data_IF_153080876556
#
_entry.id   IF_153080876556
#
_cell.length_a   1.000
_cell.length_b   1.000
_cell.length_c   1.000
_cell.angle_alpha   90.00
_cell.angle_beta   90.00
_cell.angle_gamma   90.00
#
_symmetry.space_group_name_H-M   'P 1'
#
loop_
_entity.id
_entity.type
_entity.pdbx_description
1 polymer ?
#
# COMPACT_ATOMS: atom_id res chain seq x y z
N UNK A 1 -1.86 -7.86 -28.33
CA UNK A 1 -2.17 -7.02 -26.97
C UNK A 1 -2.13 -8.68 -26.64
N UNK A 2 -1.23 -8.75 -25.35
CA UNK A 2 -0.98 -10.03 -24.26
C UNK A 2 -2.17 -10.30 -23.65
N UNK A 3 -3.12 -9.97 -23.55
CA UNK A 3 -4.41 -10.05 -23.30
C UNK A 3 -5.20 -11.18 -24.33
N UNK A 4 -4.74 -11.41 -25.82
CA UNK A 4 -5.38 -12.27 -27.01
C UNK A 4 -6.75 -11.25 -27.01
N UNK A 5 -7.36 -9.86 -26.61
CA UNK A 5 -8.14 -9.83 -26.90
C UNK A 5 -9.35 -9.93 -25.84
N UNK A 6 -9.15 -10.80 -24.96
CA UNK A 6 -10.18 -11.10 -23.55
C UNK A 6 -10.53 -10.07 -22.71
N UNK A 7 -11.43 -9.72 -22.33
CA UNK A 7 -11.86 -8.62 -21.44
C UNK A 7 -11.34 -9.38 -19.99
N UNK A 8 -11.71 -10.57 -19.90
CA UNK A 8 -11.05 -10.72 -18.13
C UNK A 8 -9.85 -11.33 -17.61
N UNK A 9 -9.09 -11.10 -19.08
CA UNK A 9 -8.08 -11.79 -18.95
C UNK A 9 -7.25 -10.17 -19.26
N UNK A 10 -7.83 -9.24 -19.69
CA UNK A 10 -7.30 -7.29 -19.16
C UNK A 10 -7.39 -7.09 -18.07
N UNK A 11 -8.43 -7.43 -17.61
CA UNK A 11 -8.30 -6.94 -16.36
C UNK A 11 -7.55 -7.35 -15.09
N UNK A 12 -7.10 -8.67 -15.14
CA UNK A 12 -6.38 -9.53 -13.96
C UNK A 12 -5.26 -8.63 -14.56
N UNK A 13 -5.24 -8.57 -15.57
CA UNK A 13 -3.62 -8.00 -16.09
C UNK A 13 -3.44 -6.70 -15.27
N UNK A 14 -4.38 -5.96 -15.86
CA UNK A 14 -4.46 -4.36 -15.31
C UNK A 14 -4.27 -4.29 -13.94
N UNK A 15 -5.22 -4.91 -13.16
CA UNK A 15 -4.66 -5.35 -11.97
C UNK A 15 -3.67 -5.73 -11.19
N UNK A 16 -3.17 -6.51 -11.70
CA UNK A 16 -1.75 -6.92 -11.11
C UNK A 16 -0.81 -5.67 -12.08
N UNK A 17 -0.45 -5.10 -12.77
CA UNK A 17 0.09 -4.28 -13.22
C UNK A 17 0.25 -2.71 -12.32
N UNK A 18 -1.34 -2.30 -11.86
CA UNK A 18 -1.14 -1.70 -11.03
C UNK A 18 -0.93 -1.85 -9.58
N UNK A 19 -1.22 -3.05 -8.97
CA UNK A 19 -0.48 -3.53 -7.78
C UNK A 19 1.22 -3.80 -8.43
N UNK A 20 1.90 -4.23 -9.57
CA UNK A 20 3.16 -4.23 -9.06
C UNK A 20 3.69 -2.23 -9.57
N UNK A 21 3.46 -1.51 -9.80
CA UNK A 21 3.44 0.11 -10.37
C UNK A 21 3.49 0.31 -9.09
N UNK A 22 2.65 -0.01 -8.34
CA UNK A 22 2.18 0.70 -6.89
C UNK A 22 3.28 0.26 -5.89
N UNK A 23 3.78 -0.87 -6.05
CA UNK A 23 4.92 -1.34 -5.00
C UNK A 23 6.03 -0.23 -5.03
N UNK A 24 5.95 0.71 -6.36
CA UNK A 24 7.22 1.52 -6.52
C UNK A 24 7.00 2.80 -6.50
N UNK A 25 5.98 2.91 -6.77
CA UNK A 25 5.06 4.63 -7.59
C UNK A 25 4.12 4.76 -6.27
N UNK A 26 3.76 5.98 -6.25
CA UNK A 26 2.60 6.40 -4.77
C UNK A 26 1.13 5.62 -5.72
N UNK A 27 0.63 5.27 -4.62
CA UNK A 27 -0.79 4.47 -5.04
C UNK A 27 -1.46 5.35 -5.78
N UNK A 28 -1.58 7.31 -6.05
CA UNK A 28 -2.40 8.38 -6.09
C UNK A 28 -1.89 7.91 -7.88
N UNK A 29 -0.56 8.37 -8.07
CA UNK A 29 0.15 8.61 -9.26
C UNK A 29 -0.49 7.18 -9.83
N UNK A 30 0.00 5.99 -9.40
CA UNK A 30 -0.82 4.74 -10.00
C UNK A 30 -1.69 4.62 -10.47
N UNK A 31 -2.89 4.91 -9.71
CA UNK A 31 -3.95 4.76 -10.21
C UNK A 31 -5.00 5.73 -10.93
N UNK A 32 -4.13 7.09 -10.96
CA UNK A 32 -4.07 8.21 -12.09
C UNK A 32 -3.84 7.61 -13.45
N UNK A 33 -2.29 7.07 -13.63
CA UNK A 33 -2.15 6.26 -14.78
C UNK A 33 -2.64 5.49 -15.20
N UNK A 34 -3.35 4.55 -14.86
CA UNK A 34 -4.26 3.30 -14.86
C UNK A 34 -5.25 3.59 -15.89
N UNK A 35 -6.51 5.19 -14.74
CA UNK A 35 -7.39 5.74 -15.10
C UNK A 35 -8.29 5.42 -16.53
N UNK A 36 -6.78 6.27 -17.64
CA UNK A 36 -7.10 6.16 -18.79
C UNK A 36 -7.34 5.14 -19.86
N UNK A 37 -6.40 3.80 -18.93
CA UNK A 37 -6.51 2.46 -20.24
C UNK A 37 -7.89 1.89 -19.47
N UNK A 38 -8.48 1.77 -18.41
CA UNK A 38 -9.50 1.42 -17.93
C UNK A 38 -10.72 2.33 -18.78
N UNK A 39 -10.90 3.52 -18.53
CA UNK A 39 -11.68 4.33 -19.15
C UNK A 39 -11.69 4.03 -20.85
N UNK A 40 -10.90 4.04 -21.63
CA UNK A 40 -10.86 3.61 -23.12
C UNK A 40 -11.77 2.12 -22.89
N UNK A 41 -11.15 0.86 -22.53
CA UNK A 41 -11.86 -0.52 -22.33
C UNK A 41 -13.18 0.04 -21.98
N UNK A 42 -13.59 0.77 -21.18
CA UNK A 42 -15.29 1.28 -20.74
C UNK A 42 -16.09 1.41 -22.22
N UNK A 43 -15.39 2.84 -22.73
CA UNK A 43 -15.89 3.12 -23.67
C UNK A 43 -17.00 2.48 -24.96
N UNK A 44 -16.27 1.35 -25.00
CA UNK A 44 -16.98 0.74 -26.12
C UNK A 44 -18.00 -0.41 -25.16
N UNK A 45 -18.38 -0.34 -24.22
CA UNK A 45 -19.75 -0.80 -23.24
C UNK A 45 -20.72 0.18 -23.36
N UNK A 46 -21.94 -0.64 -22.58
CA UNK A 46 -22.86 -0.59 -22.61
C UNK A 46 -23.01 -0.04 -20.95
N UNK A 47 -23.02 1.17 -20.13
CA UNK A 47 -23.34 1.49 -18.93
C UNK A 47 -24.69 0.38 -18.40
N UNK A 48 -25.98 0.01 -19.22
CA UNK A 48 -26.79 -0.43 -18.74
C UNK A 48 -26.56 -1.73 -18.23
N UNK A 49 -25.89 -2.56 -19.26
CA UNK A 49 -25.89 -4.22 -19.65
C UNK A 49 -24.87 -4.21 -18.70
N UNK A 50 -23.46 -3.72 -19.02
CA UNK A 50 -22.02 -4.24 -18.44
C UNK A 50 -21.84 -3.26 -17.28
N UNK A 51 -22.94 -2.66 -16.48
CA UNK A 51 -22.33 -1.80 -15.13
C UNK A 51 -21.16 -2.45 -14.22
N UNK A 52 -22.16 -3.88 -13.95
CA UNK A 52 -20.99 -4.97 -13.03
C UNK A 52 -19.63 -4.83 -13.33
N UNK A 53 -19.29 -4.95 -14.75
CA UNK A 53 -18.07 -5.02 -15.99
C UNK A 53 -17.61 -3.97 -15.70
N UNK A 54 -17.93 -2.77 -15.39
CA UNK A 54 -17.25 -1.45 -15.20
C UNK A 54 -17.02 -0.83 -14.19
N UNK A 55 -18.00 -0.89 -13.08
CA UNK A 55 -17.35 -0.83 -11.49
C UNK A 55 -16.59 -1.99 -10.82
N UNK A 56 -16.70 -3.33 -11.61
CA UNK A 56 -15.18 -3.76 -11.64
C UNK A 56 -14.05 -3.87 -11.91
N UNK A 57 -13.88 -3.27 -13.10
CA UNK A 57 -12.28 -2.36 -13.92
C UNK A 57 -12.06 -1.34 -12.90
N UNK A 58 -13.06 -0.48 -12.58
CA UNK A 58 -12.36 0.86 -12.02
C UNK A 58 -12.11 0.60 -10.28
N UNK A 59 -13.15 0.14 -9.64
CA UNK A 59 -12.91 -0.38 -8.23
C UNK A 59 -11.71 -0.88 -8.37
N UNK A 60 -11.58 -2.03 -9.07
CA UNK A 60 -9.97 -3.19 -9.30
C UNK A 60 -9.02 -2.25 -9.77
N UNK A 61 -8.75 -1.11 -9.80
CA UNK A 61 -7.79 -0.17 -10.13
C UNK A 61 -7.72 0.34 -8.80
N UNK A 62 -8.44 1.08 -8.17
CA UNK A 62 -8.41 1.70 -6.88
C UNK A 62 -7.81 0.94 -5.79
N UNK A 63 -8.31 -0.22 -5.59
CA UNK A 63 -7.68 -0.87 -4.69
C UNK A 63 -6.45 -1.87 -4.82
N UNK A 64 -6.42 -2.10 -6.08
CA UNK A 64 -4.53 -3.04 -6.58
C UNK A 64 -3.90 -1.99 -6.10
N UNK A 65 -4.05 -0.06 -6.76
CA UNK A 65 -3.21 0.31 -6.05
C UNK A 65 -2.96 0.51 -4.37
N UNK A 66 -3.58 0.50 -4.12
CA UNK A 66 -4.00 0.77 -2.36
C UNK A 66 -2.88 -0.47 -1.75
N UNK A 67 -3.58 -2.16 -2.19
CA UNK A 67 -3.11 -3.15 -1.70
C UNK A 67 -1.25 -3.23 -2.93
N UNK A 68 -1.28 -2.86 -3.54
CA UNK A 68 -0.34 -2.89 -4.16
C UNK A 68 1.14 -2.26 -3.41
N UNK A 69 0.60 -1.12 -3.02
CA UNK A 69 1.19 -0.20 -1.98
C UNK A 69 1.82 -0.71 -0.54
N UNK A 70 1.13 -1.92 -0.18
CA UNK A 70 1.89 -2.56 0.93
C UNK A 70 3.20 -3.36 0.68
N UNK A 71 3.27 -3.60 -0.71
CA UNK A 71 4.14 -4.79 -1.08
C UNK A 71 5.80 -4.53 -0.80
N UNK A 72 5.84 -3.04 -0.42
CA UNK A 72 7.36 -2.52 -0.27
C UNK A 72 7.36 -1.09 0.15
N UNK A 73 8.50 -0.58 1.20
CA UNK A 73 8.28 0.31 1.86
C UNK A 73 8.32 1.53 1.00
N UNK A 74 8.64 1.45 -0.23
CA UNK A 74 8.28 2.67 -0.82
C UNK A 74 6.76 2.93 -1.61
N UNK A 75 6.14 1.97 -1.64
CA UNK A 75 4.65 2.06 -1.89
C UNK A 75 4.10 2.87 -1.41
N UNK A 76 3.63 2.88 -0.46
CA UNK A 76 3.22 3.80 1.11
C UNK A 76 3.42 4.23 2.60
N UNK A 77 3.43 5.48 2.54
CA UNK A 77 3.89 6.06 3.99
C UNK A 77 3.68 5.18 5.25
N UNK A 78 2.66 4.75 5.19
CA UNK A 78 2.61 4.09 6.87
C UNK A 78 3.66 2.71 6.71
N UNK A 79 3.67 1.97 5.81
CA UNK A 79 5.05 1.08 5.50
C UNK A 79 6.43 1.63 6.01
N UNK A 80 6.80 2.78 5.12
CA UNK A 80 8.13 3.14 6.13
C UNK A 80 7.80 3.76 7.57
N UNK A 81 6.72 4.42 8.18
CA UNK A 81 6.39 4.59 9.82
C UNK A 81 6.87 3.55 10.35
N UNK A 82 5.96 2.05 9.87
CA UNK A 82 6.41 0.78 11.08
C UNK A 82 7.57 0.42 10.81
N UNK A 83 8.11 0.95 9.80
CA UNK A 83 9.32 -0.11 9.55
C UNK A 83 10.64 1.20 10.48
N UNK A 84 10.33 2.42 10.65
CA UNK A 84 10.91 3.49 11.17
C UNK A 84 10.98 3.09 12.77
N UNK A 85 9.68 2.66 12.99
CA UNK A 85 9.36 1.99 14.36
C UNK A 85 9.93 1.03 14.92
N UNK A 86 10.22 -0.24 14.04
CA UNK A 86 10.59 -1.50 14.38
C UNK A 86 12.17 -1.47 14.30
N UNK A 87 12.80 -0.52 13.63
CA UNK A 87 14.29 -0.55 12.64
C UNK A 87 14.14 -1.60 11.45
N UNK A 88 13.64 -1.80 10.86
CA UNK A 88 13.61 -2.85 9.98
C UNK A 88 13.82 -1.94 8.32
N UNK A 89 15.25 -3.24 7.60
CA UNK A 89 15.31 -2.64 6.58
C UNK A 89 14.03 -3.00 5.66
N UNK A 90 14.69 -2.70 4.32
CA UNK A 90 13.48 -2.53 2.98
C UNK A 90 13.23 -3.96 2.64
N UNK A 91 14.45 -5.12 2.86
CA UNK A 91 14.38 -6.73 2.83
C UNK A 91 13.20 -7.24 4.25
N UNK A 92 13.54 -6.58 5.07
CA UNK A 92 12.70 -7.12 6.30
C UNK A 92 10.79 -7.10 6.19
N UNK A 93 11.25 -5.67 5.52
CA UNK A 93 9.47 -5.42 5.20
C UNK A 93 8.93 -5.66 4.10
N UNK A 94 9.88 -5.86 2.92
CA UNK A 94 9.14 -7.15 1.93
C UNK A 94 8.44 -8.54 2.36
N UNK A 95 9.44 -8.93 3.61
CA UNK A 95 8.80 -10.21 3.99
C UNK A 95 7.59 -10.25 4.66
N UNK A 96 7.05 -9.09 5.13
CA UNK A 96 5.69 -8.43 5.50
C UNK A 96 4.62 -8.58 4.62
N UNK A 97 4.96 -7.08 4.14
CA UNK A 97 4.23 -6.37 2.90
C UNK A 97 4.23 -7.48 1.43
N UNK A 98 5.04 -8.08 1.27
CA UNK A 98 4.68 -8.75 -0.32
C UNK A 98 3.87 -10.34 0.07
N UNK A 99 4.02 -10.90 0.95
CA UNK A 99 2.93 -11.63 1.62
C UNK A 99 1.61 -11.90 1.53
N UNK A 100 1.44 -10.44 2.54
CA UNK A 100 0.06 -9.90 2.57
C UNK A 100 -0.75 -9.45 1.31
N UNK A 101 0.49 -8.88 1.01
CA UNK A 101 -0.49 -8.04 -0.97
C UNK A 101 -0.94 -9.24 -1.87
N UNK A 102 0.65 -10.16 -1.67
CA UNK A 102 -0.02 -11.29 -3.01
C UNK A 102 -1.32 -12.33 -2.51
N UNK A 103 -1.66 -12.37 -1.32
CA UNK A 103 -3.15 -12.81 -0.79
C UNK A 103 -4.58 -12.11 -0.33
N UNK A 104 -4.00 -10.74 -0.84
CA UNK A 104 -5.06 -9.80 -0.56
C UNK A 104 -5.39 -9.65 -2.03
N UNK A 105 -4.66 -9.41 -2.81
CA UNK A 105 -4.58 -9.26 -4.12
C UNK A 105 -6.31 -9.94 -4.79
N UNK A 106 -5.77 -11.49 -4.90
CA UNK A 106 -6.65 -12.43 -5.09
C UNK A 106 -7.86 -12.19 -4.49
N UNK A 107 -7.98 -12.57 -2.94
CA UNK A 107 -9.12 -12.18 -2.18
C UNK A 107 -10.17 -10.17 -2.87
N UNK A 108 -9.22 -9.44 -2.99
CA UNK A 108 -10.54 -8.71 -3.61
C UNK A 108 -10.61 -8.31 -5.03
N UNK A 109 -9.91 -9.50 -5.96
CA UNK A 109 -10.19 -9.79 -7.30
C UNK A 109 -11.43 -10.84 -6.80
N UNK A 110 -11.31 -11.97 -6.02
CA UNK A 110 -12.62 -12.67 -5.42
C UNK A 110 -13.97 -11.83 -5.35
N UNK A 111 -13.71 -10.64 -4.25
CA UNK A 111 -14.93 -10.19 -3.79
C UNK A 111 -15.54 -9.34 -4.82
N UNK A 112 -14.45 -8.18 -5.56
CA UNK A 112 -14.98 -7.83 -6.75
C UNK A 112 -15.58 -8.82 -7.46
N UNK A 113 -15.76 -10.01 -7.87
CA UNK A 113 -15.91 -10.98 -8.65
C UNK A 113 -17.40 -11.27 -8.36
N UNK A 114 -17.59 -11.14 -7.00
CA UNK A 114 -18.74 -12.13 -6.59
C UNK A 114 -20.32 -11.08 -6.39
N UNK A 115 -19.35 -9.91 -5.81
CA UNK A 115 -20.16 -8.38 -5.58
C UNK A 115 -21.04 -7.74 -7.17
N UNK A 116 -19.99 -7.68 -8.21
CA UNK A 116 -20.58 -7.44 -9.37
C UNK A 116 -20.53 -8.28 -10.24
N UNK A 117 -20.19 -9.49 -10.23
CA UNK A 117 -20.56 -10.72 -11.08
C UNK A 117 -20.58 -10.15 -12.91
N UNK A 118 -19.00 -9.59 -12.87
CA UNK A 118 -18.99 -9.14 -14.56
C UNK A 118 -18.88 -9.57 -15.33
N UNK A 119 -19.36 -9.36 -16.67
CA UNK A 119 -19.09 -9.95 -17.98
C UNK A 119 -17.91 -9.74 -18.80
N UNK A 120 -16.99 -11.15 -18.46
CA UNK A 120 -15.87 -11.05 -18.83
C UNK A 120 -15.48 -11.53 -20.36
N UNK A 121 -16.51 -11.91 -21.01
CA UNK A 121 -16.73 -12.66 -22.62
C UNK A 121 -16.60 -11.55 -23.40
N UNK A 122 -16.40 -10.47 -23.56
CA UNK A 122 -16.20 -8.75 -24.51
C UNK A 122 -15.10 -9.34 -25.14
N UNK A 123 -15.08 -9.52 -25.98
CA UNK A 123 -13.77 -8.84 -26.51
C UNK A 123 -13.34 -7.21 -27.12
N UNK A 124 -12.01 -7.07 -26.69
CA UNK A 124 -11.59 -5.90 -26.38
C UNK A 124 -10.88 -5.21 -27.64
N UNK A 125 -11.38 -4.89 -28.91
CA UNK A 125 -10.34 -4.10 -29.59
C UNK A 125 -9.36 -2.62 -28.95
N UNK A 126 -7.80 -3.13 -28.59
CA UNK A 126 -7.33 -2.00 -28.02
C UNK A 126 -6.37 -1.98 -29.02
N UNK A 127 -6.75 -0.81 -30.13
CA UNK A 127 -4.72 0.16 -30.55
C UNK A 127 -3.85 -0.38 -29.83
N UNK A 128 -2.91 -1.04 -29.92
CA UNK A 128 -1.51 -1.29 -29.43
C UNK A 128 -0.90 0.18 -30.29
N UNK A 129 -0.52 0.84 -29.07
CA UNK A 129 0.34 1.84 -29.60
C UNK A 129 2.08 1.17 -29.36
N UNK A 130 2.64 1.62 -30.43
CA UNK A 130 3.93 1.13 -30.19
C UNK A 130 5.02 1.92 -29.35
N UNK A 131 5.07 1.40 -27.81
CA UNK A 131 5.94 2.32 -27.26
C UNK A 131 7.36 2.21 -27.42
N UNK A 132 7.97 3.06 -27.96
CA UNK A 132 9.41 2.59 -28.62
C UNK A 132 10.61 2.78 -27.41
N UNK A 133 11.15 1.76 -27.18
CA UNK A 133 12.30 1.62 -26.36
C UNK A 133 13.99 2.75 -26.42
N UNK A 134 13.36 4.10 -26.18
CA UNK A 134 14.22 4.99 -26.19
C UNK A 134 15.31 4.71 -24.46
N UNK A 135 16.51 5.58 -25.35
CA UNK A 135 18.15 5.06 -24.23
C UNK A 135 17.58 5.59 -23.20
N UNK A 136 16.68 6.72 -22.67
CA UNK A 136 16.50 7.14 -21.62
C UNK A 136 15.25 6.13 -20.73
N UNK A 137 14.23 5.49 -21.44
CA UNK A 137 14.19 4.78 -20.76
C UNK A 137 14.62 3.25 -20.38
N UNK A 138 15.28 2.68 -21.31
CA UNK A 138 16.40 1.71 -20.60
C UNK A 138 17.23 2.23 -19.62
N UNK A 139 17.41 3.13 -19.41
CA UNK A 139 18.75 3.81 -18.84
C UNK A 139 18.01 3.88 -17.26
N UNK A 140 16.64 4.39 -17.24
CA UNK A 140 15.76 4.24 -16.22
C UNK A 140 15.48 3.49 -15.65
N UNK A 141 15.37 2.21 -16.20
CA UNK A 141 14.86 0.67 -15.83
C UNK A 141 16.06 0.10 -15.26
N UNK A 142 17.41 0.09 -16.45
CA UNK A 142 18.41 -0.22 -15.45
C UNK A 142 19.30 0.57 -14.18
N UNK A 143 18.79 1.29 -13.76
CA UNK A 143 18.99 2.29 -12.38
C UNK A 143 17.74 2.08 -11.68
N UNK A 144 16.83 1.82 -11.46
CA UNK A 144 15.38 1.31 -10.84
C UNK A 144 15.90 0.01 -10.75
N UNK A 145 16.41 -0.98 -11.70
CA UNK A 145 16.77 -2.76 -11.36
C UNK A 145 17.68 -2.47 -10.12
N UNK A 146 18.64 -1.82 -10.42
CA UNK A 146 20.18 -1.56 -9.58
C UNK A 146 19.42 -1.05 -8.01
N UNK A 147 18.78 -0.16 -7.92
CA UNK A 147 18.35 0.52 -6.68
C UNK A 147 17.53 -0.70 -6.57
N UNK A 148 16.68 -1.00 -6.82
CA UNK A 148 16.30 -2.62 -6.00
C UNK A 148 16.58 -3.93 -5.61
N UNK A 149 17.74 -4.10 -6.27
CA UNK A 149 18.73 -4.89 -6.05
C UNK A 149 19.75 -4.68 -4.56
N UNK A 150 20.03 -3.27 -4.71
CA UNK A 150 20.89 -2.46 -3.32
C UNK A 150 20.11 -2.86 -2.64
N UNK A 151 18.61 -2.56 -2.48
CA UNK A 151 18.17 -2.43 -1.19
C UNK A 151 17.70 -4.04 -0.87
N UNK A 152 17.56 -5.50 -1.73
CA UNK A 152 17.36 -6.39 -1.61
C UNK A 152 18.49 -6.75 -0.55
N UNK A 153 19.93 -6.85 -1.18
CA UNK A 153 20.74 -7.15 -0.91
C UNK A 153 21.62 -5.89 0.15
N UNK A 154 20.90 -5.11 0.43
CA UNK A 154 21.74 -4.25 1.33
C UNK A 154 22.53 -4.72 2.58
N UNK A 155 22.25 -5.36 3.11
CA UNK A 155 22.55 -6.13 4.63
C UNK A 155 24.43 -6.83 3.98
N UNK A 156 24.12 -7.77 2.73
CA UNK A 156 25.34 -8.24 1.73
C UNK A 156 26.50 -7.54 1.72
N UNK A 157 25.73 -6.24 0.87
CA UNK A 157 26.79 -5.53 0.43
C UNK A 157 27.69 -4.45 1.41
N UNK A 158 26.53 -4.28 2.32
CA UNK A 158 27.32 -3.34 4.03
C UNK A 158 28.83 -4.57 4.26
N UNK A 159 28.57 -5.67 4.33
CA UNK A 159 29.50 -6.54 4.34
C UNK A 159 30.46 -6.63 3.83
N UNK A 160 30.70 -7.15 2.47
CA UNK A 160 31.40 -6.25 1.20
C UNK A 160 32.10 -5.43 1.28
N UNK A 161 31.85 -4.27 1.30
CA UNK A 161 32.43 -3.00 1.56
C UNK A 161 33.01 -2.54 2.39
N UNK A 162 32.43 -3.10 3.69
CA UNK A 162 33.21 -3.00 5.15
C UNK A 162 32.73 -1.39 5.64
N UNK A 163 32.02 -0.78 5.22
CA UNK A 163 31.18 0.25 5.36
C UNK A 163 29.63 0.12 5.70
N UNK A 164 28.95 0.68 6.81
CA UNK A 164 27.61 0.42 7.04
C UNK A 164 26.66 0.91 5.84
N UNK A 165 26.97 0.62 4.90
CA UNK A 165 25.34 0.90 3.66
C UNK A 165 23.99 0.50 4.36
N UNK A 166 23.30 1.13 4.39
CA UNK A 166 22.15 1.24 4.98
C UNK A 166 21.30 1.41 3.81
N UNK A 167 19.75 1.58 3.53
CA UNK A 167 18.98 1.56 2.40
C UNK A 167 18.59 3.24 2.13
N UNK A 168 19.10 4.00 3.19
CA UNK A 168 19.06 5.43 2.81
C UNK A 168 20.42 6.01 1.71
N UNK A 169 21.50 5.75 2.48
CA UNK A 169 22.43 5.65 0.83
C UNK A 169 22.22 5.32 -0.58
N UNK A 170 21.42 3.97 -0.78
CA UNK A 170 21.00 3.34 -1.66
C UNK A 170 20.10 4.39 -2.64
N UNK A 171 19.09 5.09 -1.82
CA UNK A 171 18.06 5.63 -2.24
C UNK A 171 18.88 7.25 -2.91
N UNK A 172 19.43 7.88 -1.93
CA UNK A 172 20.55 9.04 -1.91
C UNK A 172 21.24 8.37 -3.72
N UNK A 173 22.10 7.78 -3.56
CA UNK A 173 22.94 7.46 -4.59
C UNK A 173 21.69 7.60 -5.52
N UNK A 174 20.89 6.62 -5.67
CA UNK A 174 19.86 6.35 -7.21
C UNK A 174 19.36 8.03 -7.93
N UNK A 175 19.43 8.49 -6.95
CA UNK A 175 18.37 10.09 -6.89
C UNK A 175 19.69 11.24 -7.56
N UNK A 176 20.97 10.72 -7.25
CA UNK A 176 21.35 11.31 -7.91
C UNK A 176 22.19 10.70 -9.00
N UNK A 177 22.46 9.61 -9.53
CA UNK A 177 22.57 9.05 -10.63
C UNK A 177 21.17 9.84 -11.69
N UNK A 178 19.98 9.52 -11.12
CA UNK A 178 19.28 10.18 -12.30
C UNK A 178 19.34 11.54 -12.30
N UNK A 179 19.82 12.47 -11.67
CA UNK A 179 19.59 13.78 -12.28
C UNK A 179 21.31 13.69 -12.91
N UNK A 180 22.11 12.90 -12.46
CA UNK A 180 23.68 13.53 -13.41
C UNK A 180 23.77 13.06 -14.52
N UNK A 181 22.84 11.58 -15.08
CA UNK A 181 22.16 10.90 -16.09
C UNK A 181 21.51 12.01 -17.07
N UNK A 182 21.14 12.59 -16.98
CA UNK A 182 20.19 13.91 -17.57
C UNK A 182 18.49 13.51 -17.52
N UNK A 183 18.34 12.30 -16.60
CA UNK A 183 17.09 11.39 -17.44
C UNK A 183 16.12 12.50 -16.25
N UNK A 184 16.09 12.87 -15.25
CA UNK A 184 15.08 13.75 -14.55
C UNK A 184 15.64 14.93 -14.19
N UNK A 185 15.42 16.16 -13.94
CA UNK A 185 15.86 17.19 -13.53
C UNK A 185 15.63 17.63 -12.52
N UNK A 186 16.16 17.85 -11.43
CA UNK A 186 16.44 18.17 -10.19
C UNK A 186 14.98 18.93 -9.53
N UNK A 187 14.35 20.16 -10.40
CA UNK A 187 13.30 20.19 -10.38
C UNK A 187 12.23 19.17 -10.23
N UNK A 188 12.15 18.73 -10.83
CA UNK A 188 11.01 17.61 -11.27
C UNK A 188 11.20 16.84 -9.77
N UNK A 189 12.10 15.83 -9.57
CA UNK A 189 12.23 15.13 -8.34
C UNK A 189 11.73 16.48 -6.99
N UNK A 190 12.50 17.36 -7.09
CA UNK A 190 11.40 17.88 -5.48
C UNK A 190 10.18 18.56 -5.86
N UNK A 191 9.77 18.99 -6.86
CA UNK A 191 8.21 18.99 -6.78
C UNK A 191 7.78 17.30 -6.60
N UNK A 192 8.08 16.29 -6.90
CA UNK A 192 7.09 14.84 -6.90
C UNK A 192 7.59 14.31 -5.66
N UNK A 193 8.66 15.05 -5.17
CA UNK A 193 8.60 14.37 -3.48
C UNK A 193 7.82 15.15 -2.23
N UNK A 194 6.99 14.52 -1.48
CA UNK A 194 5.99 14.50 -0.89
C UNK A 194 6.37 15.22 0.58
N UNK A 195 7.40 16.50 0.39
CA UNK A 195 8.27 16.94 1.99
C UNK A 195 7.25 17.14 3.26
N UNK A 196 6.08 17.69 3.09
CA UNK A 196 5.38 17.25 3.74
C UNK A 196 5.11 15.29 4.76
N UNK A 197 5.47 14.34 4.60
CA UNK A 197 5.25 13.28 4.57
C UNK A 197 6.59 13.02 5.36
N UNK A 198 7.91 13.70 4.93
CA UNK A 198 9.16 13.23 5.81
C UNK A 198 9.07 14.34 6.67
N UNK A 199 8.46 15.19 6.92
CA UNK A 199 8.33 16.27 7.96
C UNK A 199 7.41 15.20 9.65
N UNK A 200 6.53 14.80 8.92
CA UNK A 200 5.25 13.72 9.46
C UNK A 200 6.09 12.98 10.16
N UNK A 201 7.01 12.15 9.42
CA UNK A 201 7.91 10.79 9.74
C UNK A 201 9.07 11.47 11.35
N UNK A 202 9.39 12.62 10.98
CA UNK A 202 10.09 13.09 11.74
C UNK A 202 9.30 13.51 12.98
N UNK A 203 8.24 14.07 13.18
CA UNK A 203 6.97 14.26 13.92
C UNK A 203 6.63 13.09 14.59
N UNK A 204 6.58 11.80 14.12
CA UNK A 204 6.44 10.56 14.61
C UNK A 204 7.24 10.11 15.68
N UNK A 205 8.43 10.04 14.83
CA UNK A 205 9.75 9.78 15.62
C UNK A 205 9.93 10.67 16.92
N UNK A 206 9.52 11.59 17.01
CA UNK A 206 9.64 13.01 18.45
C UNK A 206 8.55 12.47 19.61
N UNK A 207 7.10 12.16 18.81
CA UNK A 207 6.13 11.96 19.69
C UNK A 207 6.73 10.61 20.54
N UNK A 208 7.13 9.14 19.40
CA UNK A 208 7.14 8.20 20.02
C UNK A 208 8.79 8.25 21.38
N UNK A 209 9.67 8.98 21.11
CA UNK A 209 10.39 9.49 22.04
C UNK A 209 9.58 10.01 23.09
N UNK A 210 9.09 11.34 23.23
CA UNK A 210 8.28 12.04 24.45
C UNK A 210 6.67 10.79 25.02
N UNK A 211 6.74 10.41 23.72
CA UNK A 211 5.47 9.00 24.88
C UNK A 211 6.54 8.38 25.59
N UNK A 212 7.90 7.56 25.72
CA UNK A 212 8.55 7.10 26.16
C UNK A 212 9.01 7.85 27.29
N UNK A 213 9.67 8.94 27.26
CA UNK A 213 10.22 9.40 28.41
C UNK A 213 9.01 10.20 29.32
N UNK A 214 7.98 10.40 28.85
CA UNK A 214 7.28 11.44 29.76
C UNK A 214 6.27 9.94 30.56
N UNK A 215 6.71 8.93 30.19
CA UNK A 215 5.96 7.56 30.75
C UNK A 215 4.44 7.52 30.09
N UNK A 216 4.34 8.35 29.52
CA UNK A 216 2.67 7.96 28.61
C UNK A 216 2.63 6.59 28.32
N UNK A 217 3.26 5.95 27.36
CA UNK A 217 3.28 4.62 27.14
C UNK A 217 2.81 3.45 28.13
N UNK A 218 3.36 3.91 29.03
CA UNK A 218 3.19 3.00 29.96
C UNK A 218 1.59 2.98 30.83
N UNK A 219 1.32 4.38 31.08
CA UNK A 219 0.03 4.57 31.40
C UNK A 219 -1.25 3.83 30.20
N UNK A 220 -0.95 4.14 29.33
CA UNK A 220 -1.74 3.42 28.03
C UNK A 220 -1.42 1.75 28.17
N UNK A 221 -0.46 1.44 28.33
CA UNK A 221 -0.48 0.10 27.77
C UNK A 221 -0.80 -0.62 29.26
N UNK A 222 -0.42 0.22 30.54
CA UNK A 222 -1.39 -0.44 31.48
C UNK A 222 -2.74 -0.23 31.74
N UNK A 223 -3.17 0.71 30.75
CA UNK A 223 -4.83 0.70 30.76
C UNK A 223 -5.26 -0.60 29.80
N UNK A 224 -4.83 -0.66 28.63
CA UNK A 224 -5.02 -1.33 27.62
C UNK A 224 -4.83 -3.04 28.22
N UNK A 225 -3.99 -3.58 29.30
CA UNK A 225 -3.05 -4.28 29.74
C UNK A 225 -4.42 -4.69 31.31
N UNK A 226 -5.18 -3.95 31.68
CA UNK A 226 -6.04 -4.18 32.43
C UNK A 226 -6.92 -4.51 32.13
N UNK A 227 -7.71 -3.59 30.80
CA UNK A 227 -8.99 -3.94 30.34
C UNK A 227 -9.33 -5.11 29.65
N UNK A 228 -7.71 -5.52 28.68
CA UNK A 228 -7.49 -6.75 27.81
C UNK A 228 -6.40 -8.00 28.28
N UNK A 229 -6.16 -7.68 29.49
CA UNK A 229 -5.13 -8.48 29.93
C UNK A 229 -5.47 -10.08 29.89
N UNK A 230 -6.38 -10.60 29.90
CA UNK A 230 -7.50 -12.01 29.85
C UNK A 230 -8.02 -12.25 28.36
N UNK A 231 -7.96 -11.20 27.68
CA UNK A 231 -8.14 -11.57 25.90
C UNK A 231 -7.07 -11.91 24.91
N UNK A 232 -7.57 -12.92 24.25
CA UNK A 232 -7.10 -14.01 23.77
C UNK A 232 -5.91 -13.00 22.66
N UNK A 233 -4.67 -13.26 22.44
CA UNK A 233 -4.07 -11.96 21.77
C UNK A 233 -4.88 -12.31 20.85
N UNK A 234 -4.80 -13.06 19.62
CA UNK A 234 -6.06 -12.74 18.13
C UNK A 234 -6.97 -11.79 18.37
N UNK A 235 -7.45 -11.88 19.28
CA UNK A 235 -8.87 -10.96 19.64
C UNK A 235 -8.47 -9.33 20.08
N UNK A 236 -7.20 -9.43 20.68
CA UNK A 236 -6.61 -7.81 21.13
C UNK A 236 -5.84 -7.40 19.28
N UNK A 237 -5.51 -8.66 18.16
CA UNK A 237 -5.14 -8.13 17.09
C UNK A 237 -6.07 -7.75 15.75
N UNK A 238 -7.44 -8.47 16.21
CA UNK A 238 -8.50 -8.20 15.58
C UNK A 238 -9.18 -7.02 15.25
N UNK A 239 -9.30 -6.50 17.07
CA UNK A 239 -10.42 -5.43 17.77
C UNK A 239 -9.48 -3.74 17.26
N UNK A 240 -7.86 -4.06 16.96
CA UNK A 240 -6.97 -3.08 16.42
C UNK A 240 -6.95 -2.86 14.72
N UNK A 241 -6.86 -4.30 14.26
CA UNK A 241 -7.15 -4.35 12.61
C UNK A 241 -8.43 -3.28 12.50
N UNK A 242 -9.24 -3.92 13.19
CA UNK A 242 -10.97 -3.60 13.19
C UNK A 242 -10.99 -1.78 13.28
N UNK A 243 -10.47 -1.15 14.46
CA UNK A 243 -10.62 0.08 14.61
C UNK A 243 -9.26 0.82 13.67
N UNK A 244 -8.24 0.50 12.82
CA UNK A 244 -7.80 1.16 12.33
C UNK A 244 -8.20 1.27 10.45
N UNK A 245 -8.62 0.09 10.74
CA UNK A 245 -9.07 -0.12 9.37
C UNK A 245 -10.67 1.31 9.01
N UNK A 246 -11.37 1.14 10.17
CA UNK A 246 -12.63 2.29 10.58
C UNK A 246 -12.08 3.51 10.08
N UNK A 247 -10.73 4.16 11.39
CA UNK A 247 -10.07 5.37 11.61
C UNK A 247 -9.92 5.87 9.91
N UNK A 248 -9.16 5.01 9.55
CA UNK A 248 -8.66 5.21 8.18
C UNK A 248 -9.72 5.59 7.37
N UNK A 249 -10.79 4.99 6.99
CA UNK A 249 -11.76 5.97 6.09
C UNK A 249 -11.83 6.91 6.30
N UNK A 250 -11.94 7.87 7.39
CA UNK A 250 -12.15 9.15 8.13
C UNK A 250 -11.17 9.90 7.94
N UNK A 251 -9.48 9.78 8.14
CA UNK A 251 -8.26 9.79 7.99
C UNK A 251 -7.34 9.77 7.21
N UNK A 252 -6.57 10.93 7.16
CA UNK A 252 -5.19 9.98 6.08
C UNK A 252 -4.43 8.74 6.95
N UNK A 253 -4.05 7.65 5.60
CA UNK A 253 -3.61 6.75 5.66
C UNK A 253 -2.17 7.51 6.77
N UNK A 254 -1.33 7.67 6.18
CA UNK A 254 -0.17 8.12 7.02
C UNK A 254 -0.12 8.64 8.22
N UNK A 255 -1.37 10.02 8.59
CA UNK A 255 -1.52 10.73 9.43
C UNK A 255 -2.02 9.51 10.63
N UNK A 256 -2.41 8.67 10.58
CA UNK A 256 -3.33 7.66 11.28
C UNK A 256 -1.89 6.69 11.87
N UNK A 257 -1.36 6.12 10.66
CA UNK A 257 -0.14 5.44 10.69
C UNK A 257 0.96 5.94 11.84
N UNK A 258 1.20 7.28 11.60
CA UNK A 258 1.81 8.14 12.19
C UNK A 258 1.92 8.52 13.65
N UNK A 259 0.60 8.79 14.09
CA UNK A 259 -0.03 8.80 15.52
C UNK A 259 0.15 7.34 16.28
N UNK A 260 -0.23 6.64 15.85
CA UNK A 260 -1.05 5.06 16.22
C UNK A 260 0.10 4.39 16.27
N UNK A 261 1.21 3.65 15.69
CA UNK A 261 1.85 2.92 15.47
C UNK A 261 3.06 3.45 16.46
N UNK A 262 3.79 4.67 17.12
CA UNK A 262 4.70 4.58 18.37
C UNK A 262 3.93 4.23 19.31
N UNK A 263 2.37 4.71 19.87
CA UNK A 263 1.46 4.25 20.78
C UNK A 263 1.22 2.94 21.16
N UNK A 264 0.92 2.22 19.99
CA UNK A 264 0.03 0.89 20.06
C UNK A 264 2.02 -0.08 19.85
N UNK A 265 3.14 0.39 19.39
CA UNK A 265 4.42 -0.29 19.46
C UNK A 265 4.84 -0.29 21.40
N UNK A 266 4.31 1.21 21.94
CA UNK A 266 4.60 1.34 23.38
C UNK A 266 3.98 0.27 24.33
N UNK A 267 2.55 -0.15 23.70
CA UNK A 267 1.34 -0.77 24.58
C UNK A 267 1.99 -2.33 24.33
N UNK A 268 1.87 -2.81 23.07
CA UNK A 268 2.65 -4.00 23.01
C UNK A 268 3.96 -4.59 23.98
N UNK A 269 4.62 -3.84 24.16
CA UNK A 269 5.63 -3.69 25.16
C UNK A 269 5.27 -3.36 26.33
N UNK A 270 4.91 -3.38 27.06
CA UNK A 270 3.82 -3.34 28.13
C UNK A 270 3.25 -4.75 28.07
N UNK A 271 2.66 -4.93 27.40
CA UNK A 271 1.65 -6.15 27.10
C UNK A 271 2.53 -7.62 27.11
N UNK A 272 4.04 -7.42 27.05
CA UNK A 272 4.90 -8.92 26.97
C UNK A 272 4.34 -9.30 25.40
N UNK A 273 4.09 -8.67 24.49
CA UNK A 273 4.11 -8.71 23.45
C UNK A 273 5.02 -8.32 22.13
N UNK A 274 5.45 -8.84 21.14
CA UNK A 274 6.51 -7.98 20.38
C UNK A 274 5.74 -7.12 19.57
N UNK A 275 6.47 -5.77 19.71
CA UNK A 275 6.43 -4.49 19.13
C UNK A 275 5.62 -4.48 17.64
N UNK A 276 6.49 -5.52 16.55
CA UNK A 276 5.79 -6.00 15.67
C UNK A 276 4.32 -6.25 15.86
N UNK A 277 3.66 -6.63 16.59
CA UNK A 277 2.25 -6.91 16.58
C UNK A 277 1.63 -5.92 16.34
N UNK A 278 1.72 -4.97 17.20
CA UNK A 278 0.19 -3.81 17.03
C UNK A 278 0.91 -2.89 16.15
N UNK A 279 2.00 -2.60 15.54
CA UNK A 279 2.47 -1.93 15.02
C UNK A 279 2.82 -2.21 13.33
N UNK A 280 2.25 -3.41 13.08
CA UNK A 280 2.34 -4.06 11.49
C UNK A 280 0.66 -3.84 11.47
N UNK A 281 0.01 -4.69 12.25
CA UNK A 281 -1.62 -4.70 12.04
C UNK A 281 -2.22 -2.79 11.90
N UNK A 282 -1.28 -2.36 12.51
CA UNK A 282 -2.39 -0.40 11.97
C UNK A 282 -1.44 0.11 11.06
N UNK A 283 0.57 -0.29 11.04
CA UNK A 283 0.42 0.14 9.04
C UNK A 283 -0.02 -0.55 8.42
N UNK A 284 -0.65 -1.81 8.07
CA UNK A 284 -1.18 -2.46 6.79
C UNK A 284 -2.24 -2.23 7.03
N UNK A 285 -3.32 -2.03 8.01
CA UNK A 285 -4.83 -1.61 8.48
C UNK A 285 -4.86 -0.25 8.01
N UNK A 286 -3.83 0.62 7.96
CA UNK A 286 -4.15 1.43 7.56
C UNK A 286 -4.14 2.31 6.32
N UNK A 287 -3.52 1.16 5.54
CA UNK A 287 -3.23 1.42 4.23
C UNK A 287 -4.79 0.57 3.31
N UNK A 288 -5.39 -0.10 4.04
CA UNK A 288 -6.81 -0.82 4.01
C UNK A 288 -8.22 -0.08 3.68
N UNK A 289 -8.67 1.15 3.40
CA UNK A 289 -9.05 2.21 3.09
C UNK A 289 -9.88 2.01 1.63
N UNK A 290 -10.84 1.13 2.22
CA UNK A 290 -11.79 0.76 0.97
C UNK A 290 -12.98 1.03 0.94
N UNK A 291 -14.04 1.77 1.82
CA UNK A 291 -15.08 1.91 2.11
C UNK A 291 -15.59 3.28 1.18
N UNK A 292 -15.21 4.05 2.05
CA UNK A 292 -15.22 5.55 1.46
C UNK A 292 -14.92 5.93 -0.14
N UNK A 293 -14.71 7.17 -0.43
CA UNK A 293 -14.26 7.71 -2.12
C UNK A 293 -13.24 8.59 -1.34
N UNK A 294 -13.52 9.30 0.31
CA UNK A 294 -12.62 10.24 0.54
C UNK A 294 -11.59 9.68 1.26
N UNK A 295 -11.77 8.34 1.46
CA UNK A 295 -10.61 7.89 2.03
C UNK A 295 -9.44 7.60 1.64
N UNK A 296 -8.91 7.45 0.72
CA UNK A 296 -8.23 7.89 -0.69
C UNK A 296 -7.67 8.28 -1.77
N UNK A 297 -6.67 8.96 -2.52
CA UNK A 297 -7.22 9.40 -3.77
C UNK A 297 -7.14 8.90 -4.67
N UNK A 298 -6.72 7.46 -4.85
CA UNK A 298 -7.04 6.33 -5.81
C UNK A 298 -8.95 5.73 -5.74
N UNK A 299 -9.21 5.93 -4.80
CA UNK A 299 -10.90 5.91 -4.60
C UNK A 299 -11.63 7.25 -5.12
N UNK A 300 -11.15 8.45 -4.30
CA UNK A 300 -11.71 9.44 -5.12
C UNK A 300 -11.48 9.42 -6.51
N UNK A 301 -10.38 8.94 -7.43
CA UNK A 301 -10.25 9.55 -8.42
C UNK A 301 -11.00 8.77 -9.45
N UNK A 302 -11.42 7.41 -9.14
CA UNK A 302 -12.10 6.45 -10.00
C UNK A 302 -13.66 6.77 -9.58
N UNK A 303 -13.98 7.07 -8.43
CA UNK A 303 -15.41 8.10 -7.96
C UNK A 303 -15.78 9.17 -8.81
N UNK A 304 -14.72 9.83 -8.71
CA UNK A 304 -14.65 11.09 -9.64
C UNK A 304 -14.86 11.08 -11.13
N UNK A 305 -15.02 9.50 -11.62
CA UNK A 305 -15.43 9.11 -13.23
C UNK A 305 -16.90 9.69 -12.96
N UNK A 306 -17.62 9.68 -11.81
CA UNK A 306 -19.50 9.78 -11.83
C UNK A 306 -20.04 8.14 -12.35
N UNK A 307 -19.04 7.49 -12.41
CA UNK A 307 -19.66 6.26 -12.78
C UNK A 307 -20.17 4.82 -11.89
N UNK A 308 -19.46 5.19 -10.71
CA UNK A 308 -19.49 4.17 -9.49
C UNK A 308 -20.11 5.12 -8.59
N UNK A 309 -21.28 4.75 -8.19
CA UNK A 309 -22.68 5.13 -6.58
C UNK A 309 -21.56 4.28 -5.70
N UNK A 310 -21.81 5.78 -4.51
CA UNK A 310 -21.30 5.21 -3.61
C UNK A 310 -21.69 3.74 -2.81
N UNK A 311 -22.70 3.81 -2.89
CA UNK A 311 -23.60 2.37 -2.86
C UNK A 311 -22.96 0.79 -2.93
N UNK A 312 -22.43 0.86 -4.00
CA UNK A 312 -21.43 0.10 -4.74
C UNK A 312 -19.92 0.05 -4.03
N UNK A 313 -19.61 0.73 -3.72
CA UNK A 313 -18.27 0.75 -3.16
C UNK A 313 -18.73 0.93 -1.67
N UNK A 314 -19.29 1.21 -0.94
CA UNK A 314 -19.56 0.97 0.05
C UNK A 314 -19.81 -0.77 0.60
N UNK A 315 -20.49 -1.08 -0.26
CA UNK A 315 -20.82 -3.01 -0.27
C UNK A 315 -19.33 -3.31 -0.86
N UNK A 316 -18.87 -3.01 -1.39
CA UNK A 316 -17.41 -4.05 -1.97
C UNK A 316 -16.39 -3.91 -0.82
N UNK A 317 -16.45 -2.67 -0.14
CA UNK A 317 -15.23 -2.02 0.33
C UNK A 317 -15.55 -2.70 1.90
N UNK A 318 -16.75 -2.62 2.27
CA UNK A 318 -17.02 -3.14 3.93
C UNK A 318 -16.99 -4.81 3.57
N UNK A 319 -16.90 -5.49 2.70
CA UNK A 319 -16.37 -7.06 2.57
C UNK A 319 -14.92 -6.85 2.40
N UNK A 320 -14.43 -6.25 2.02
CA UNK A 320 -12.86 -6.14 1.34
C UNK A 320 -12.30 -5.65 3.37
N UNK A 321 -12.76 -4.65 3.25
CA UNK A 321 -12.31 -4.16 5.12
C UNK A 321 -12.44 -5.47 6.02
N UNK A 322 -13.56 -6.27 5.98
CA UNK A 322 -13.57 -6.97 6.89
C UNK A 322 -12.78 -8.36 6.61
N UNK A 323 -12.47 -8.92 5.42
CA UNK A 323 -11.52 -10.08 5.04
C UNK A 323 -10.00 -9.48 5.00
N UNK A 324 -9.51 -8.03 4.92
CA UNK A 324 -8.58 -7.40 5.69
C UNK A 324 -7.88 -7.25 6.87
N UNK A 325 -9.13 -7.22 7.84
CA UNK A 325 -8.81 -7.41 9.13
C UNK A 325 -8.57 -8.69 9.54
N UNK A 326 -9.26 -9.58 8.99
CA UNK A 326 -9.36 -11.04 9.34
C UNK A 326 -7.67 -11.30 8.81
N UNK A 327 -7.41 -11.10 7.71
CA UNK A 327 -5.58 -11.74 7.03
C UNK A 327 -4.58 -10.63 7.77
N UNK A 328 -4.88 -9.52 7.86
CA UNK A 328 -3.62 -8.99 8.74
C UNK A 328 -3.45 -9.58 10.09
N UNK A 329 -4.20 -9.58 10.84
CA UNK A 329 -4.79 -10.01 11.78
C UNK A 329 -4.32 -11.58 12.29
N UNK A 330 -4.52 -12.53 11.27
CA UNK A 330 -4.27 -14.22 11.01
C UNK A 330 -2.55 -14.14 11.21
N UNK A 331 -2.29 -13.22 9.85
CA UNK A 331 -0.82 -13.05 9.29
C UNK A 331 0.14 -12.91 10.63
N UNK A 332 -0.42 -11.77 11.65
CA UNK A 332 0.62 -10.99 12.54
C UNK A 332 0.49 -12.09 13.87
N UNK A 333 -0.76 -12.57 14.11
CA UNK A 333 -0.85 -13.94 14.94
C UNK A 333 0.26 -14.91 14.38
N UNK A 334 0.38 -15.79 13.65
CA UNK A 334 0.75 -17.00 12.89
C UNK A 334 2.65 -16.62 13.07
N UNK A 335 2.90 -15.52 12.56
CA UNK A 335 4.51 -14.87 12.76
C UNK A 335 5.05 -14.61 13.76
N UNK A 336 4.42 -13.82 14.46
CA UNK A 336 4.93 -12.82 15.99
C UNK A 336 4.43 -13.41 17.09
N UNK A 337 3.71 -13.96 17.08
CA UNK A 337 3.01 -14.73 18.42
C UNK A 337 3.12 -16.23 18.64
#
# INVERSE_FOLDING_TARGET
>A
ARSGGRLGVAAILICLATAILSMWVSNTATAAMMLPIALGICANMDEGKDRGTLVFLLLGIAYSASIGGLGTLVGSPPNLIVAQALNYSFADWMKVGLPIMCVMLPIMLAVLYLVFRPNLSHKIEMDIEQIPWTRPRIITIVVFVLTAAGWIFSKQLSKLVGFGINDAYVAICSAVVIVVLGIAKWHDVAENTEWGVLLLFGGGLTLSAVLGDSGASKVLGDLVARTFGGAPTYIVLLVTAIFIICLTEFTSNTASAALLVPVFAGVASQMGLPKETLSIVIGVGASCAFIMPVATPPNALVFGTGRIKQKEMVRCGVILAISSAFLVSAYTYLFYV
#
